data_IF_704390996829
#
_entry.id   IF_704390996829
#
_cell.length_a   1.000
_cell.length_b   1.000
_cell.length_c   1.000
_cell.angle_alpha   90.00
_cell.angle_beta   90.00
_cell.angle_gamma   90.00
#
_symmetry.space_group_name_H-M   'P 1'
#
loop_
_entity.id
_entity.type
_entity.pdbx_description
1 polymer ?
#
# COMPACT_ATOMS: atom_id res chain seq x y z
N UNK A 1 15.69 -23.81 33.75
CA UNK A 1 15.81 -22.43 33.73
C UNK A 1 15.10 -22.07 32.64
N UNK A 2 13.71 -21.56 32.64
CA UNK A 2 13.08 -20.73 31.12
C UNK A 2 13.67 -19.30 31.07
N UNK A 3 14.83 -19.10 29.83
CA UNK A 3 15.06 -17.78 29.29
C UNK A 3 14.21 -16.99 29.57
N UNK A 4 14.64 -15.55 29.84
CA UNK A 4 13.51 -14.56 30.02
C UNK A 4 13.69 -14.08 28.28
N UNK A 5 12.40 -13.93 27.55
CA UNK A 5 12.57 -13.50 26.18
C UNK A 5 13.16 -12.42 26.17
N UNK A 6 13.85 -11.60 25.26
CA UNK A 6 14.34 -10.44 24.59
C UNK A 6 13.11 -9.79 24.24
N UNK A 7 12.87 -8.40 24.27
CA UNK A 7 11.74 -7.60 23.28
C UNK A 7 12.74 -6.73 22.93
N UNK A 8 12.29 -6.17 21.80
CA UNK A 8 13.26 -5.23 20.38
C UNK A 8 11.43 -4.53 20.48
N UNK A 9 11.94 -3.06 20.79
CA UNK A 9 10.44 -1.79 20.81
C UNK A 9 11.06 -0.97 19.28
N UNK A 10 10.60 -1.39 18.41
CA UNK A 10 10.75 -0.15 17.09
C UNK A 10 10.23 0.73 16.48
N UNK A 11 10.08 1.82 16.06
CA UNK A 11 9.10 2.96 15.74
C UNK A 11 8.50 1.41 14.79
N UNK A 12 6.70 2.05 14.45
CA UNK A 12 6.12 1.48 13.55
C UNK A 12 6.48 1.47 12.15
N UNK A 13 6.66 -0.12 11.58
CA UNK A 13 7.77 0.16 10.37
C UNK A 13 6.46 0.61 9.35
N UNK A 14 6.80 0.77 8.06
CA UNK A 14 6.38 1.18 6.27
C UNK A 14 6.50 0.10 5.65
N UNK A 15 5.67 -0.58 4.71
CA UNK A 15 6.31 -1.87 3.94
C UNK A 15 6.66 -0.97 2.17
N UNK A 16 7.53 -0.93 1.98
CA UNK A 16 8.12 -0.33 0.49
C UNK A 16 7.58 -1.18 -0.60
N UNK A 17 7.68 -2.58 -0.18
CA UNK A 17 6.73 -3.02 -1.69
C UNK A 17 6.07 -4.41 -1.31
N UNK A 18 5.09 -4.13 -1.59
CA UNK A 18 3.77 -5.36 -1.31
C UNK A 18 2.30 -5.47 -2.77
N UNK A 19 2.07 -6.72 -2.70
CA UNK A 19 1.09 -7.01 -3.62
C UNK A 19 -0.24 -7.54 -2.86
N UNK A 20 -1.13 -6.50 -2.84
CA UNK A 20 -2.23 -7.05 -2.01
C UNK A 20 -3.63 -7.51 -2.92
N UNK A 21 -3.58 -7.70 -4.05
CA UNK A 21 -4.01 -8.30 -5.63
C UNK A 21 -5.65 -7.23 -5.33
N UNK A 22 -6.88 -8.12 -5.90
CA UNK A 22 -7.65 -7.69 -5.78
C UNK A 22 -9.24 -8.06 -5.21
N UNK A 23 -10.33 -7.45 -5.13
CA UNK A 23 -11.33 -8.44 -4.82
C UNK A 23 -11.58 -9.24 -3.49
N UNK A 24 -12.10 -10.31 -3.19
CA UNK A 24 -11.91 -11.41 -2.06
C UNK A 24 -10.52 -11.38 -1.43
N UNK A 25 -9.37 -11.47 -2.81
CA UNK A 25 -8.49 -11.78 -2.13
C UNK A 25 -7.84 -10.55 -1.52
N UNK A 26 -7.76 -9.34 -1.46
CA UNK A 26 -7.58 -7.90 -1.38
C UNK A 26 -7.95 -7.93 0.35
N UNK A 27 -9.71 -8.40 0.25
CA UNK A 27 -10.10 -8.07 2.09
C UNK A 27 -9.45 -9.45 2.62
N UNK A 28 -8.69 -10.38 2.30
CA UNK A 28 -8.55 -11.13 2.67
C UNK A 28 -6.95 -11.03 3.28
N UNK A 29 -6.22 -10.47 2.29
CA UNK A 29 -4.91 -10.40 2.32
C UNK A 29 -4.45 -8.50 3.57
N UNK A 30 -5.46 -7.77 3.20
CA UNK A 30 -5.16 -6.00 3.60
C UNK A 30 -4.71 -6.24 4.83
N UNK A 31 -5.46 -7.20 6.05
CA UNK A 31 -5.35 -7.37 7.85
C UNK A 31 -4.29 -7.64 7.92
N UNK A 32 -3.58 -7.93 7.57
CA UNK A 32 -2.47 -8.81 7.83
C UNK A 32 -1.29 -7.38 7.48
N UNK A 33 -1.22 -6.79 6.55
CA UNK A 33 -0.38 -5.76 6.23
C UNK A 33 -0.90 -4.06 7.64
N UNK A 34 -2.24 -4.42 7.38
CA UNK A 34 -3.15 -2.87 8.42
C UNK A 34 -2.46 -2.89 9.79
N UNK A 35 -2.47 -4.13 10.32
CA UNK A 35 -2.54 -4.01 11.63
C UNK A 35 -0.77 -3.74 12.13
N UNK A 36 0.40 -4.02 11.20
CA UNK A 36 1.45 -3.37 11.72
C UNK A 36 2.04 -2.53 10.55
N UNK A 37 1.87 -2.59 9.51
CA UNK A 37 2.23 -1.37 9.31
C UNK A 37 1.70 0.08 9.07
N UNK A 38 2.19 1.30 9.16
CA UNK A 38 1.41 2.40 8.93
C UNK A 38 1.40 2.82 7.36
N UNK A 39 2.34 2.72 6.62
CA UNK A 39 2.46 2.93 5.20
C UNK A 39 2.56 1.54 4.24
N UNK A 40 2.01 1.84 3.11
CA UNK A 40 2.65 1.09 2.09
C UNK A 40 2.95 1.30 0.84
N UNK A 41 3.85 0.83 0.26
CA UNK A 41 3.84 1.07 -1.47
C UNK A 41 3.59 -0.20 -2.17
N UNK A 42 2.30 0.27 -2.86
CA UNK A 42 1.33 -1.52 -3.39
C UNK A 42 1.74 -1.08 -4.79
N UNK A 43 1.61 -2.17 -5.20
CA UNK A 43 2.71 -2.55 -7.15
C UNK A 43 1.34 -2.84 -7.76
N UNK A 44 1.13 -2.02 -8.69
CA UNK A 44 0.11 -2.27 -10.02
C UNK A 44 -0.10 -3.16 -10.85
N UNK A 45 0.63 -4.23 -10.49
CA UNK A 45 0.26 -5.24 -11.47
C UNK A 45 -0.86 -6.23 -11.21
N UNK A 46 -2.38 -5.48 -11.48
CA UNK A 46 -3.18 -6.29 -11.33
C UNK A 46 -3.46 -6.46 -12.57
N UNK A 47 -4.66 -7.51 -13.04
CA UNK A 47 -5.32 -7.53 -14.29
C UNK A 47 -6.69 -7.32 -14.80
N UNK A 48 -6.36 -6.48 -15.83
CA UNK A 48 -5.52 -5.60 -16.07
C UNK A 48 -4.65 -4.52 -15.34
N UNK A 49 -3.42 -4.25 -15.61
CA UNK A 49 -2.40 -3.72 -14.76
C UNK A 49 -3.27 -1.87 -14.83
N UNK A 50 -3.27 -1.44 -13.30
CA UNK A 50 -3.41 -0.67 -13.00
C UNK A 50 -2.47 0.19 -13.78
N UNK A 51 -2.46 1.09 -14.95
CA UNK A 51 -2.16 2.32 -15.68
C UNK A 51 -2.59 3.78 -15.71
N UNK A 52 -3.50 4.07 -15.18
CA UNK A 52 -4.52 5.70 -14.56
C UNK A 52 -4.30 6.14 -14.08
N UNK A 53 -4.44 6.93 -13.50
CA UNK A 53 -5.09 7.83 -12.31
C UNK A 53 -6.19 7.83 -12.21
N UNK A 54 -7.43 7.29 -12.61
CA UNK A 54 -8.80 6.71 -12.12
C UNK A 54 -8.49 5.77 -11.78
N UNK A 55 -7.75 4.95 -12.36
CA UNK A 55 -7.41 3.16 -11.97
C UNK A 55 -6.81 3.44 -10.64
N UNK A 56 -5.94 3.88 -10.61
CA UNK A 56 -5.23 4.31 -9.21
C UNK A 56 -5.98 4.56 -7.89
N UNK A 57 -6.65 5.35 -8.06
CA UNK A 57 -7.80 6.14 -7.05
C UNK A 57 -8.99 5.38 -6.62
N UNK A 58 -9.54 4.47 -7.70
CA UNK A 58 -10.41 3.26 -7.89
C UNK A 58 -10.02 2.21 -6.49
N UNK A 59 -8.63 1.93 -6.96
CA UNK A 59 -7.78 0.59 -6.30
C UNK A 59 -7.33 1.39 -5.16
N UNK A 60 -7.03 2.33 -4.85
CA UNK A 60 -6.94 3.01 -3.37
C UNK A 60 -8.30 2.87 -2.89
N UNK A 61 -9.05 3.53 -3.19
CA UNK A 61 -10.20 3.29 -2.20
C UNK A 61 -10.52 2.02 -2.06
N UNK A 62 -10.64 0.60 -2.89
CA UNK A 62 -11.01 -0.41 -2.48
C UNK A 62 -10.08 -0.71 -1.19
N UNK A 63 -8.67 -0.45 -1.39
CA UNK A 63 -7.61 -1.26 -0.20
C UNK A 63 -8.49 -0.19 0.81
N UNK A 64 -8.54 1.07 0.99
CA UNK A 64 -9.23 1.57 2.23
C UNK A 64 -10.71 1.25 2.58
N UNK A 65 -11.10 0.64 1.86
CA UNK A 65 -12.75 -0.16 1.98
C UNK A 65 -12.77 -1.60 3.35
N UNK A 66 -11.10 -1.85 2.70
CA UNK A 66 -10.99 -3.42 3.47
C UNK A 66 -9.77 -3.18 4.47
N UNK A 67 -9.73 -1.95 4.91
CA UNK A 67 -8.84 -1.64 6.13
C UNK A 67 -9.55 -2.02 7.77
N UNK A 68 -9.51 -3.09 8.41
CA UNK A 68 -10.22 -3.65 9.42
C UNK A 68 -10.52 -2.07 9.72
N UNK A 69 -11.99 -1.96 10.82
CA UNK A 69 -11.76 -0.64 11.67
C UNK A 69 -10.81 -0.53 12.58
N UNK A 70 -10.26 0.55 13.37
CA UNK A 70 -9.08 1.02 13.99
C UNK A 70 -7.52 0.34 13.47
N UNK A 71 -7.53 0.15 12.24
CA UNK A 71 -6.50 0.03 12.04
C UNK A 71 -5.80 1.51 11.20
N UNK A 72 -4.69 2.08 11.62
CA UNK A 72 -4.07 3.21 11.40
C UNK A 72 -3.29 2.78 10.04
N UNK A 73 -3.92 2.47 8.98
CA UNK A 73 -3.19 2.41 7.37
C UNK A 73 -3.18 3.51 6.17
N UNK A 74 -2.31 3.68 5.77
CA UNK A 74 -2.13 4.58 4.53
C UNK A 74 -1.56 3.95 3.23
N UNK A 75 -2.09 3.68 2.09
CA UNK A 75 -1.31 3.16 0.86
C UNK A 75 -1.03 4.20 0.71
N UNK A 76 0.19 4.48 -0.01
CA UNK A 76 1.09 5.68 -0.08
C UNK A 76 0.34 6.00 -1.95
N UNK A 77 0.49 7.40 -1.72
CA UNK A 77 -0.39 8.06 -3.02
C UNK A 77 0.64 8.56 -3.93
N UNK A 78 1.84 8.09 -4.11
CA UNK A 78 3.15 8.37 -5.07
C UNK A 78 3.40 7.18 -6.07
N UNK A 79 2.95 6.38 -5.73
CA UNK A 79 3.22 4.76 -6.21
C UNK A 79 2.82 3.94 -6.68
N UNK A 80 1.52 4.52 -7.63
CA UNK A 80 0.73 4.07 -8.72
C UNK A 80 1.57 3.79 -10.22
N UNK A 81 2.71 4.28 -10.02
CA UNK A 81 3.55 4.84 -10.67
C UNK A 81 5.04 4.60 -10.80
N UNK A 82 4.89 3.46 -12.37
CA UNK A 82 6.08 2.95 -13.06
C UNK A 82 5.40 3.55 -14.75
N UNK A 83 3.84 3.92 -14.67
CA UNK A 83 3.78 3.46 -15.72
C UNK A 83 2.40 4.42 -15.77
N UNK A 84 2.35 5.87 -15.03
CA UNK A 84 1.42 6.68 -14.95
C UNK A 84 1.94 7.60 -15.95
N UNK A 85 1.17 8.49 -16.83
CA UNK A 85 1.94 9.08 -17.85
C UNK A 85 1.99 10.58 -17.26
N UNK A 86 3.29 10.93 -17.69
CA UNK A 86 4.00 12.04 -16.61
C UNK A 86 3.02 13.55 -17.30
N UNK A 87 2.08 13.76 -16.39
CA UNK A 87 1.65 15.21 -16.65
C UNK A 87 2.60 16.15 -17.69
N UNK A 88 2.05 16.61 -19.07
CA UNK A 88 2.35 17.13 -19.82
C UNK A 88 2.35 18.63 -19.42
N UNK A 89 3.41 19.30 -18.65
CA UNK A 89 3.55 20.44 -18.47
C UNK A 89 4.61 21.12 -17.53
N UNK A 90 5.21 19.43 -16.89
CA UNK A 90 6.77 19.91 -15.53
C UNK A 90 8.26 20.54 -16.77
N UNK A 91 8.04 21.58 -16.90
CA UNK A 91 9.61 21.90 -17.48
C UNK A 91 10.53 22.12 -16.80
N UNK A 92 11.44 21.29 -17.16
CA UNK A 92 12.38 21.12 -16.13
C UNK A 92 12.99 22.82 -15.53
N UNK A 93 13.25 22.89 -14.57
CA UNK A 93 14.16 23.99 -13.86
C UNK A 93 15.13 23.34 -13.21
N UNK A 94 15.99 23.49 -14.08
CA UNK A 94 17.42 23.39 -13.45
C UNK A 94 17.77 24.49 -11.81
#
# INVERSE_FOLDING_TARGET
MTAQSQVLKIRRPDDWHIHLRDDDMLKTVVPYTSEFYGRAIVMPNLVPPVTTVAAAIAYRQRIMDAVPAGHDFTPADDLLSDRLPRPSGAGTRL
#
